data_IF_391503508644
#
_entry.id   IF_391503508644
#
_cell.length_a   1.000
_cell.length_b   1.000
_cell.length_c   1.000
_cell.angle_alpha   90.00
_cell.angle_beta   90.00
_cell.angle_gamma   90.00
#
_symmetry.space_group_name_H-M   'P 1'
#
loop_
_entity.id
_entity.type
_entity.pdbx_description
1 polymer ?
#
# COMPACT_ATOMS: atom_id res chain seq x y z
N UNK A 1 2.99 -48.04 -61.68
CA UNK A 1 1.20 -47.58 -60.39
C UNK A 1 2.77 -47.37 -58.83
N UNK A 2 3.33 -46.12 -58.67
CA UNK A 2 4.47 -46.60 -57.85
C UNK A 2 3.61 -45.79 -56.17
N UNK A 3 3.51 -47.02 -55.07
CA UNK A 3 3.07 -47.11 -54.01
C UNK A 3 3.62 -46.37 -53.14
N UNK A 4 2.99 -45.12 -52.43
CA UNK A 4 3.40 -44.14 -51.62
C UNK A 4 2.73 -44.63 -50.57
N UNK A 5 2.91 -45.18 -49.41
CA UNK A 5 3.50 -45.54 -48.47
C UNK A 5 3.19 -44.08 -47.48
N UNK A 6 1.68 -43.97 -47.34
CA UNK A 6 1.06 -42.82 -46.02
C UNK A 6 2.30 -42.89 -44.72
N UNK A 7 2.51 -42.35 -43.91
CA UNK A 7 2.93 -42.86 -42.78
C UNK A 7 2.09 -43.27 -41.51
N UNK A 8 2.10 -44.15 -40.81
CA UNK A 8 1.51 -44.64 -39.80
C UNK A 8 1.42 -44.39 -38.27
N UNK A 9 0.97 -42.74 -38.44
CA UNK A 9 0.86 -42.28 -36.85
C UNK A 9 -0.27 -41.27 -36.91
N UNK A 10 -1.66 -41.55 -36.11
CA UNK A 10 -2.50 -40.53 -35.94
C UNK A 10 -1.90 -39.80 -34.69
N UNK A 11 -1.52 -38.36 -34.67
CA UNK A 11 -1.17 -38.01 -34.07
C UNK A 11 -1.81 -37.86 -32.94
N UNK A 12 -1.08 -38.41 -31.96
CA UNK A 12 -2.04 -38.59 -30.59
C UNK A 12 -2.07 -38.36 -29.95
N UNK A 13 -2.68 -36.49 -29.63
CA UNK A 13 -2.40 -35.37 -28.96
C UNK A 13 -2.81 -35.72 -27.43
N UNK A 14 -1.51 -35.75 -26.83
CA UNK A 14 -1.43 -36.22 -25.14
C UNK A 14 -1.86 -34.85 -24.91
N UNK A 15 -3.29 -34.63 -24.13
CA UNK A 15 -3.41 -33.42 -23.45
C UNK A 15 -2.85 -33.46 -21.90
N UNK A 16 -1.67 -32.81 -21.80
CA UNK A 16 -1.10 -32.65 -20.55
C UNK A 16 -1.61 -31.64 -19.83
N UNK A 17 -1.88 -32.36 -18.29
CA UNK A 17 -1.97 -31.29 -17.41
C UNK A 17 -1.40 -29.75 -17.24
N UNK A 18 -1.94 -28.80 -17.54
CA UNK A 18 -2.55 -27.62 -17.21
C UNK A 18 -1.64 -26.86 -16.22
N UNK A 19 -0.31 -26.53 -16.05
CA UNK A 19 0.21 -26.43 -14.95
C UNK A 19 0.11 -24.84 -14.29
N UNK A 20 -1.27 -24.62 -13.39
CA UNK A 20 -1.77 -22.98 -12.84
C UNK A 20 -0.40 -22.72 -11.69
N UNK A 21 0.27 -21.95 -11.90
CA UNK A 21 0.76 -20.95 -10.70
C UNK A 21 0.17 -19.82 -10.69
N UNK A 22 0.28 -19.22 -9.05
CA UNK A 22 0.14 -18.02 -8.90
C UNK A 22 1.06 -17.03 -8.40
N UNK A 23 1.58 -16.15 -9.30
CA UNK A 23 2.96 -15.38 -8.65
C UNK A 23 2.39 -14.28 -7.43
N UNK A 24 3.39 -14.61 -6.58
CA UNK A 24 3.31 -13.54 -5.23
C UNK A 24 3.07 -12.04 -5.49
N UNK A 25 2.45 -11.21 -5.05
CA UNK A 25 2.79 -9.98 -5.38
C UNK A 25 3.43 -9.72 -5.30
N UNK A 26 4.59 -8.64 -5.55
CA UNK A 26 5.81 -7.93 -5.29
C UNK A 26 5.63 -6.99 -4.14
N UNK A 27 4.61 -6.35 -3.47
CA UNK A 27 3.76 -5.81 -2.94
C UNK A 27 2.85 -5.63 -2.21
N UNK A 28 2.35 -5.38 -0.68
CA UNK A 28 1.05 -5.79 -0.70
C UNK A 28 0.30 -3.93 -0.04
N UNK A 29 -0.95 -4.08 0.09
CA UNK A 29 -1.49 -2.91 0.77
C UNK A 29 -1.23 -3.05 2.22
N UNK A 30 -0.76 -1.50 2.86
CA UNK A 30 -0.83 -1.45 4.14
C UNK A 30 -2.20 -0.99 4.92
N UNK A 31 -2.53 -2.08 6.02
CA UNK A 31 -4.33 -1.64 5.72
C UNK A 31 -4.37 -0.46 6.65
N UNK A 32 -6.07 0.40 6.14
CA UNK A 32 -5.95 1.80 6.80
C UNK A 32 -6.19 1.99 8.58
N UNK A 33 -6.12 0.67 9.03
CA UNK A 33 -5.77 0.74 10.26
C UNK A 33 -5.10 1.20 11.05
N UNK A 34 -3.53 0.62 10.17
CA UNK A 34 -2.16 0.45 10.27
C UNK A 34 -1.78 1.85 9.86
N UNK A 35 -2.38 2.61 9.51
CA UNK A 35 -2.06 4.09 9.52
C UNK A 35 -2.94 5.57 10.47
N UNK A 36 -2.70 6.00 10.84
CA UNK A 36 -3.39 7.19 11.39
C UNK A 36 -2.99 8.69 10.70
N UNK A 37 -4.39 9.18 9.60
CA UNK A 37 -4.46 10.46 8.69
C UNK A 37 -4.85 11.62 9.81
N UNK A 38 -3.83 12.59 9.08
CA UNK A 38 -4.19 13.76 10.15
C UNK A 38 -4.29 15.06 9.04
N UNK A 39 -4.48 16.60 8.88
CA UNK A 39 -4.36 17.50 8.22
C UNK A 39 -4.85 18.92 8.30
N UNK A 40 -4.13 19.90 7.82
CA UNK A 40 -4.41 21.32 8.44
C UNK A 40 -5.85 21.37 8.71
N UNK A 41 -6.87 21.15 8.07
CA UNK A 41 -8.30 21.53 8.51
C UNK A 41 -9.39 20.30 7.78
N UNK A 42 -10.07 20.45 8.64
CA UNK A 42 -11.69 19.56 7.57
C UNK A 42 -12.35 20.90 7.65
N UNK A 43 -13.06 20.65 6.41
CA UNK A 43 -14.54 21.35 6.05
C UNK A 43 -15.55 21.08 7.18
N UNK A 44 -15.73 19.95 7.58
CA UNK A 44 -16.72 19.46 8.22
C UNK A 44 -16.26 18.45 9.31
N UNK A 45 -16.85 17.72 10.32
CA UNK A 45 -16.42 16.95 11.16
C UNK A 45 -16.21 14.77 10.27
N UNK A 46 -16.92 15.04 9.43
CA UNK A 46 -17.34 13.95 8.91
C UNK A 46 -16.69 14.13 7.49
N UNK A 47 -15.62 14.91 7.02
CA UNK A 47 -15.22 15.16 5.91
C UNK A 47 -13.29 15.24 6.38
N UNK A 48 -13.14 14.38 6.94
CA UNK A 48 -11.75 14.45 7.70
C UNK A 48 -11.02 13.73 7.03
N UNK A 49 -9.64 13.39 7.53
CA UNK A 49 -8.57 12.73 6.92
C UNK A 49 -8.75 11.43 6.91
N UNK A 50 -9.37 10.71 8.15
CA UNK A 50 -9.77 9.11 8.04
C UNK A 50 -10.25 8.93 7.26
N UNK A 51 -11.34 9.47 6.12
CA UNK A 51 -11.55 8.93 5.20
C UNK A 51 -10.91 8.86 4.20
N UNK A 52 -9.53 9.17 3.88
CA UNK A 52 -8.34 9.16 3.01
C UNK A 52 -8.12 7.70 3.07
N UNK A 53 -8.03 6.82 4.33
CA UNK A 53 -7.55 5.69 4.37
C UNK A 53 -8.29 4.36 4.85
N UNK A 54 -10.00 4.92 5.26
CA UNK A 54 -10.75 4.10 5.70
C UNK A 54 -11.58 3.23 5.10
N UNK A 55 -11.37 3.55 3.56
CA UNK A 55 -12.13 2.69 2.42
C UNK A 55 -13.98 3.14 2.63
N UNK A 56 -14.06 4.17 3.48
CA UNK A 56 -15.42 4.47 3.40
C UNK A 56 -16.30 4.71 2.07
N UNK A 57 -15.95 5.54 0.94
CA UNK A 57 -16.09 5.40 -0.39
C UNK A 57 -16.20 4.66 -1.54
N UNK A 58 -15.18 3.38 -1.24
CA UNK A 58 -14.86 2.43 -2.10
C UNK A 58 -15.87 1.11 -2.15
N UNK A 59 -15.87 0.61 -3.07
CA UNK A 59 -16.75 -0.82 -3.39
C UNK A 59 -15.45 -1.89 -3.37
N UNK A 60 -16.35 -3.09 -3.75
CA UNK A 60 -15.86 -4.56 -3.57
C UNK A 60 -14.73 -4.22 -4.99
N UNK A 61 -14.62 -3.74 -5.93
CA UNK A 61 -13.82 -3.55 -6.62
C UNK A 61 -12.18 -2.37 -6.51
N UNK A 62 -12.62 -1.61 -5.44
CA UNK A 62 -12.07 -0.55 -5.92
C UNK A 62 -12.70 0.91 -6.55
N UNK A 63 -13.69 1.03 -6.78
CA UNK A 63 -14.18 2.11 -7.27
C UNK A 63 -14.85 2.91 -5.84
N UNK A 64 -14.54 4.48 -6.21
CA UNK A 64 -15.14 5.19 -5.14
C UNK A 64 -16.29 5.61 -5.57
N UNK A 65 -17.27 5.98 -4.38
CA UNK A 65 -18.33 7.08 -4.42
C UNK A 65 -18.29 8.00 -4.64
N UNK A 66 -19.24 9.24 -4.80
CA UNK A 66 -19.29 10.62 -4.86
C UNK A 66 -19.73 10.97 -3.63
N UNK A 67 -19.68 10.56 -2.28
CA UNK A 67 -20.19 10.91 -1.03
C UNK A 67 -19.79 11.95 0.01
N UNK A 68 -19.82 12.91 -0.30
CA UNK A 68 -19.07 13.92 0.26
C UNK A 68 -18.32 13.42 1.88
N UNK A 69 -18.91 12.52 2.55
CA UNK A 69 -18.53 12.02 3.88
C UNK A 69 -17.67 11.25 3.90
N UNK A 70 -17.27 10.72 2.70
CA UNK A 70 -16.73 9.25 1.95
C UNK A 70 -14.92 10.02 1.52
N UNK A 71 -15.04 11.40 1.76
CA UNK A 71 -13.55 11.83 1.51
C UNK A 71 -13.23 12.80 2.19
N UNK A 72 -11.72 13.56 2.05
CA UNK A 72 -11.20 14.49 2.71
C UNK A 72 -11.71 15.60 2.14
N UNK A 73 -11.93 16.63 2.78
CA UNK A 73 -12.03 18.25 1.81
C UNK A 73 -11.67 19.13 3.16
N UNK A 74 -10.65 19.99 2.88
CA UNK A 74 -10.11 21.16 3.52
C UNK A 74 -11.32 22.09 4.10
N UNK A 75 -10.84 22.77 5.14
CA UNK A 75 -11.04 24.34 5.63
C UNK A 75 -10.93 24.99 4.44
N UNK A 76 -11.41 26.33 4.95
CA UNK A 76 -10.25 27.45 3.67
C UNK A 76 -8.79 28.10 4.20
N UNK A 77 -7.99 27.81 2.97
CA UNK A 77 -6.69 27.18 3.65
C UNK A 77 -5.91 28.22 2.31
N UNK A 78 -6.13 29.27 3.13
CA UNK A 78 -5.39 30.87 2.10
C UNK A 78 -3.80 30.45 2.16
N UNK A 79 -3.12 29.82 3.25
CA UNK A 79 -1.92 29.36 3.74
C UNK A 79 -1.44 28.50 3.37
N UNK A 80 -2.57 27.47 2.52
CA UNK A 80 -1.92 26.05 2.02
C UNK A 80 -2.57 25.40 3.08
N UNK A 81 -2.56 23.93 2.55
CA UNK A 81 -3.36 22.99 3.32
C UNK A 81 -2.03 21.50 3.62
N UNK A 82 -2.12 20.95 4.08
CA UNK A 82 -1.59 19.48 4.43
C UNK A 82 -2.23 18.45 4.49
N UNK A 83 -1.67 17.44 4.27
CA UNK A 83 -2.90 16.08 4.96
C UNK A 83 -1.42 14.76 5.08
N UNK A 84 -0.88 14.59 6.37
CA UNK A 84 -0.46 13.61 6.80
C UNK A 84 -0.63 11.80 7.34
N UNK A 85 0.03 10.90 6.56
CA UNK A 85 -0.31 9.97 6.81
C UNK A 85 1.12 8.99 7.98
N UNK A 86 0.76 8.88 9.31
CA UNK A 86 1.61 7.93 10.21
C UNK A 86 0.95 7.05 10.20
N UNK A 87 2.59 6.10 9.47
CA UNK A 87 2.37 4.67 9.57
C UNK A 87 2.89 3.70 10.97
N UNK A 88 1.96 3.07 11.16
CA UNK A 88 2.69 2.34 12.69
C UNK A 88 3.84 1.55 12.83
N UNK A 89 4.87 1.56 11.77
CA UNK A 89 5.73 1.26 11.56
C UNK A 89 6.28 2.00 10.01
N UNK A 90 8.08 2.22 10.20
CA UNK A 90 8.81 2.06 9.17
C UNK A 90 8.59 1.22 8.51
N UNK A 91 7.82 1.15 7.04
CA UNK A 91 7.87 0.56 5.73
C UNK A 91 8.76 0.72 4.92
N UNK A 92 9.31 -0.17 3.92
CA UNK A 92 10.06 0.22 2.76
C UNK A 92 8.40 0.06 1.89
N UNK A 93 8.08 1.50 1.35
CA UNK A 93 6.82 1.64 0.72
C UNK A 93 7.29 1.61 -0.40
N UNK A 94 6.57 1.05 -1.45
CA UNK A 94 6.58 0.68 -2.78
C UNK A 94 6.17 1.74 -4.07
N UNK A 95 4.74 1.82 -3.17
CA UNK A 95 3.66 2.89 -3.97
C UNK A 95 2.73 3.47 -3.20
N UNK A 96 1.98 4.51 -3.94
CA UNK A 96 0.87 4.64 -3.22
C UNK A 96 -0.06 5.31 -4.58
N UNK A 97 -1.40 4.59 -4.37
CA UNK A 97 -2.86 4.58 -5.18
C UNK A 97 -3.60 6.05 -4.79
N UNK A 98 -3.74 6.62 -5.80
CA UNK A 98 -5.18 7.89 -5.25
C UNK A 98 -5.89 7.96 -6.04
N UNK A 99 -7.11 8.09 -5.56
CA UNK A 99 -8.21 8.68 -6.04
C UNK A 99 -8.50 10.12 -5.64
N UNK A 100 -8.40 11.24 -6.47
CA UNK A 100 -8.35 12.36 -6.42
C UNK A 100 -10.15 12.70 -5.93
N UNK A 101 -10.26 13.74 -5.13
CA UNK A 101 -11.99 14.56 -4.82
C UNK A 101 -12.57 14.79 -6.06
N UNK A 102 -13.72 14.31 -5.80
CA UNK A 102 -14.57 13.44 -6.81
C UNK A 102 -16.18 13.62 -6.58
N UNK A 103 -16.18 14.60 -5.19
CA UNK A 103 -18.03 14.62 -5.32
C UNK A 103 -18.72 15.96 -6.34
N UNK A 104 -19.76 15.96 -6.59
CA UNK A 104 -20.75 16.49 -7.46
C UNK A 104 -20.06 18.24 -7.19
N UNK A 105 -19.43 18.40 -6.55
CA UNK A 105 -18.92 19.80 -6.48
C UNK A 105 -17.91 19.84 -7.27
N UNK A 106 -17.08 18.83 -7.83
CA UNK A 106 -16.08 18.59 -8.16
C UNK A 106 -16.34 19.16 -9.87
N UNK A 107 -17.09 19.41 -10.26
CA UNK A 107 -17.35 19.68 -11.64
C UNK A 107 -17.33 21.25 -11.61
N UNK A 108 -17.54 21.69 -11.08
CA UNK A 108 -17.52 23.47 -10.94
C UNK A 108 -16.53 23.81 -10.01
N UNK A 109 -16.51 23.29 -8.84
CA UNK A 109 -15.33 24.00 -8.25
C UNK A 109 -13.66 23.25 -7.72
N UNK A 110 -13.17 21.89 -8.50
CA UNK A 110 -12.02 21.22 -8.81
C UNK A 110 -11.40 21.32 -7.62
N UNK A 111 -12.04 20.85 -6.53
CA UNK A 111 -10.99 20.52 -5.08
C UNK A 111 -10.29 19.70 -5.00
N UNK A 112 -9.74 18.71 -6.29
CA UNK A 112 -8.94 17.73 -6.04
C UNK A 112 -7.82 18.53 -6.06
N UNK A 113 -6.94 17.56 -5.37
CA UNK A 113 -5.57 18.02 -5.83
C UNK A 113 -4.57 18.14 -6.90
N UNK A 114 -3.98 19.17 -7.40
CA UNK A 114 -3.31 19.16 -8.63
C UNK A 114 -1.56 18.96 -8.65
N UNK A 115 -0.92 20.49 -8.33
CA UNK A 115 0.16 20.11 -7.99
C UNK A 115 0.77 19.60 -6.45
N UNK A 116 1.83 19.15 -6.14
CA UNK A 116 1.73 18.50 -5.39
C UNK A 116 3.30 18.38 -4.64
N UNK A 117 3.61 18.68 -3.48
CA UNK A 117 4.89 18.07 -3.02
C UNK A 117 4.72 17.05 -2.38
N UNK A 118 5.46 16.06 -2.31
CA UNK A 118 5.17 14.77 -1.19
C UNK A 118 6.21 14.32 -0.87
N UNK A 119 6.08 14.82 0.90
CA UNK A 119 7.71 14.34 1.38
C UNK A 119 7.36 13.18 2.19
N UNK A 120 8.44 12.46 3.04
CA UNK A 120 8.33 11.21 3.67
C UNK A 120 9.74 11.80 5.00
N UNK A 121 9.58 11.03 5.80
CA UNK A 121 10.21 10.83 6.99
C UNK A 121 9.86 9.30 8.02
N UNK A 122 11.31 8.92 8.51
CA UNK A 122 11.25 7.75 9.19
C UNK A 122 11.38 8.49 10.92
N UNK A 123 11.21 9.73 10.75
CA UNK A 123 10.96 9.85 12.11
C UNK A 123 9.57 10.84 12.89
N UNK A 124 9.06 11.54 11.77
CA UNK A 124 8.55 12.69 11.72
C UNK A 124 8.94 13.87 12.08
N UNK A 125 10.32 14.07 11.52
CA UNK A 125 10.82 15.29 12.21
C UNK A 125 12.08 15.92 10.72
N UNK A 126 12.47 14.94 10.55
CA UNK A 126 13.44 14.95 9.25
C UNK A 126 12.57 14.34 7.41
N UNK A 127 11.99 15.63 7.19
CA UNK A 127 11.27 15.51 5.82
C UNK A 127 12.55 15.49 4.48
N UNK A 128 12.15 14.51 3.71
CA UNK A 128 12.82 14.52 2.25
C UNK A 128 11.64 14.60 1.24
N UNK A 129 11.52 15.51 0.35
CA UNK A 129 11.20 15.56 -0.81
C UNK A 129 11.34 14.30 -2.11
N UNK A 130 10.27 13.91 -2.04
CA UNK A 130 10.01 12.62 -3.30
C UNK A 130 10.51 12.65 -4.34
N UNK A 131 11.68 12.40 -4.76
CA UNK A 131 11.96 12.69 -5.76
C UNK A 131 13.00 13.97 -6.29
N UNK A 132 12.72 14.93 -5.02
CA UNK A 132 13.00 16.39 -4.93
C UNK A 132 12.41 16.64 -6.00
N UNK A 133 11.14 16.70 -6.31
CA UNK A 133 10.10 17.41 -7.18
C UNK A 133 9.05 17.35 -6.53
N UNK A 134 7.88 18.29 -7.53
CA UNK A 134 6.65 18.18 -6.79
C UNK A 134 5.88 17.24 -8.28
N UNK A 135 5.06 16.52 -7.94
CA UNK A 135 3.61 15.32 -8.54
C UNK A 135 2.42 16.26 -8.62
N UNK A 136 1.84 15.81 -9.99
CA UNK A 136 0.93 16.25 -10.42
C UNK A 136 -0.23 14.82 -10.09
N UNK A 137 -1.41 15.12 -9.73
CA UNK A 137 -2.26 14.02 -9.57
C UNK A 137 -3.02 14.60 -10.63
N UNK A 138 -3.47 12.83 -10.95
CA UNK A 138 -5.06 13.12 -12.11
C UNK A 138 -5.69 13.87 -11.66
N UNK A 139 -7.16 14.54 -13.04
CA UNK A 139 -8.59 15.18 -11.77
C UNK A 139 -9.49 14.24 -11.63
N UNK A 140 -10.26 13.80 -10.70
CA UNK A 140 -11.01 12.85 -10.71
C UNK A 140 -12.19 12.93 -12.04
N UNK A 141 -12.58 12.44 -12.76
CA UNK A 141 -13.67 12.21 -14.16
C UNK A 141 -14.74 12.96 -14.01
N UNK A 142 -14.59 13.92 -15.10
CA UNK A 142 -15.82 14.50 -15.50
C UNK A 142 -16.70 14.32 -16.27
N UNK A 143 -18.21 14.06 -16.36
CA UNK A 143 -18.76 14.84 -14.94
C UNK A 143 -18.46 13.97 -13.91
N UNK A 144 -18.79 14.18 -12.40
CA UNK A 144 -18.57 13.49 -11.22
C UNK A 144 -19.26 12.33 -11.42
N UNK A 145 -19.25 11.26 -11.29
CA UNK A 145 -19.77 9.79 -11.02
C UNK A 145 -19.44 8.56 -10.57
N UNK A 146 -20.14 8.25 -9.70
CA UNK A 146 -19.50 6.98 -8.45
C UNK A 146 -18.90 5.93 -9.70
N UNK A 147 -18.05 5.27 -9.11
CA UNK A 147 -17.63 3.62 -10.03
C UNK A 147 -15.85 4.32 -10.13
N UNK A 148 -15.33 5.36 -9.56
CA UNK A 148 -14.09 5.65 -9.93
C UNK A 148 -12.93 5.04 -9.45
N UNK A 149 -12.01 4.34 -10.50
CA UNK A 149 -10.87 3.42 -9.73
C UNK A 149 -9.74 5.00 -9.62
N UNK A 150 -8.81 4.39 -8.56
CA UNK A 150 -7.58 5.57 -9.02
C UNK A 150 -6.86 5.91 -9.89
N UNK A 151 -6.49 7.55 -10.36
CA UNK A 151 -6.11 7.52 -11.68
C UNK A 151 -4.77 8.21 -11.11
N UNK A 152 -3.92 7.83 -10.50
CA UNK A 152 -2.83 8.37 -9.88
C UNK A 152 -1.81 7.38 -9.26
N UNK A 153 -0.39 6.76 -9.58
CA UNK A 153 0.05 6.16 -9.25
C UNK A 153 1.85 6.87 -8.90
N UNK A 154 2.26 6.88 -7.21
CA UNK A 154 3.02 7.45 -7.21
C UNK A 154 4.13 6.53 -6.64
N UNK A 155 5.05 6.29 -7.64
CA UNK A 155 6.54 5.39 -7.26
C UNK A 155 6.86 5.69 -5.86
N UNK A 156 7.17 4.97 -4.54
CA UNK A 156 8.26 5.59 -3.61
C UNK A 156 9.38 4.96 -4.06
N UNK A 157 9.84 3.62 -3.27
CA UNK A 157 11.06 3.17 -3.37
C UNK A 157 12.15 3.04 -1.88
N UNK A 158 11.24 3.69 -1.29
CA UNK A 158 11.74 4.31 0.01
C UNK A 158 11.53 3.92 1.56
N UNK A 159 12.05 4.46 2.45
CA UNK A 159 11.81 3.66 3.55
C UNK A 159 11.14 4.59 4.41
N UNK A 160 9.91 4.52 5.08
CA UNK A 160 9.60 5.70 5.69
C UNK A 160 8.12 5.32 6.55
N UNK A 161 7.82 6.07 7.39
CA UNK A 161 6.65 6.01 8.25
C UNK A 161 5.94 7.15 8.32
N UNK A 162 6.34 7.85 8.12
CA UNK A 162 5.28 9.61 7.72
C UNK A 162 5.66 9.77 6.32
N UNK A 163 3.87 9.86 5.80
CA UNK A 163 4.40 10.79 4.59
C UNK A 163 3.23 11.69 4.36
N UNK A 164 3.49 13.20 3.78
CA UNK A 164 3.01 14.15 4.17
C UNK A 164 2.53 14.61 2.29
N UNK A 165 1.25 15.14 2.52
CA UNK A 165 1.03 15.52 0.77
C UNK A 165 0.67 17.00 1.54
N UNK A 166 1.72 18.02 0.69
CA UNK A 166 1.11 19.46 0.57
C UNK A 166 0.83 20.17 -0.85
N UNK A 167 -0.42 20.26 -1.01
CA UNK A 167 -0.93 20.88 -2.38
C UNK A 167 -0.48 21.93 -2.59
N UNK A 168 0.14 22.24 -3.94
CA UNK A 168 0.52 23.71 -4.64
C UNK A 168 -0.32 24.49 -5.11
N UNK A 169 -1.58 23.45 -5.72
CA UNK A 169 -2.93 23.58 -6.17
C UNK A 169 -3.72 22.81 -6.59
N UNK A 170 -4.69 23.44 -6.84
CA UNK A 170 -5.84 21.96 -7.53
C UNK A 170 -6.89 22.34 -8.75
N UNK A 171 -7.90 21.77 -8.91
CA UNK A 171 -8.02 21.53 -10.42
C UNK A 171 -8.92 23.02 -10.63
N UNK A 172 -9.72 23.23 -9.58
CA UNK A 172 -10.56 24.48 -10.07
C UNK A 172 -10.37 26.07 -9.54
N UNK A 173 -9.05 26.07 -8.97
CA UNK A 173 -8.18 27.49 -8.27
C UNK A 173 -9.28 28.02 -6.79
N UNK A 174 -9.39 27.43 -6.34
CA UNK A 174 -10.08 27.51 -4.60
C UNK A 174 -9.05 27.28 -3.81
N UNK A 175 -9.00 28.14 -2.48
CA UNK A 175 -8.54 28.11 -1.60
C UNK A 175 -8.96 26.27 -0.62
N UNK A 176 -9.67 25.94 -1.19
CA UNK A 176 -9.63 24.42 -0.83
C UNK A 176 -9.22 23.17 -1.67
N UNK A 177 -8.91 22.13 -0.31
CA UNK A 177 -8.29 20.81 -1.01
C UNK A 177 -8.83 19.86 -0.83
N UNK A 178 -9.56 18.41 -2.11
CA UNK A 178 -9.95 17.48 -1.31
C UNK A 178 -9.58 16.28 -1.72
N UNK A 179 -9.32 15.53 -0.97
CA UNK A 179 -9.15 14.07 -1.66
C UNK A 179 -10.43 12.73 -0.92
N UNK A 180 -10.31 11.91 -2.13
CA UNK A 180 -11.23 11.00 -1.85
C UNK A 180 -10.39 9.63 -0.86
N UNK A 181 -9.71 8.99 -1.68
CA UNK A 181 -8.52 7.89 -1.09
C UNK A 181 -6.84 7.82 -1.33
N UNK A 182 -6.29 7.37 -0.48
CA UNK A 182 -4.78 6.78 -0.65
C UNK A 182 -4.77 5.38 -0.77
N UNK A 183 -4.28 4.70 -1.09
CA UNK A 183 -3.47 3.53 -0.70
C UNK A 183 -1.95 3.35 -0.61
N UNK A 184 -1.07 2.65 0.37
CA UNK A 184 0.03 2.94 0.30
C UNK A 184 0.18 1.41 0.20
N UNK A 185 1.25 0.75 -0.67
CA UNK A 185 2.08 -0.57 -0.53
C UNK A 185 3.20 -0.43 -0.23
N UNK A 186 3.62 -1.87 0.25
CA UNK A 186 5.15 -2.40 0.76
C UNK A 186 5.11 -3.27 0.55
N UNK A 187 7.00 -3.21 0.16
CA UNK A 187 7.52 -4.47 0.19
C UNK A 187 7.86 -5.21 1.82
N UNK A 188 7.30 -6.76 1.75
CA UNK A 188 7.72 -7.31 2.97
C UNK A 188 9.29 -7.71 3.11
N UNK A 189 10.30 -6.41 3.60
CA UNK A 189 11.70 -6.77 3.67
C UNK A 189 11.75 -7.46 4.93
N UNK A 190 10.76 -7.61 6.00
CA UNK A 190 10.99 -8.57 7.30
C UNK A 190 10.09 -9.79 7.07
N UNK A 191 10.77 -10.63 8.05
CA UNK A 191 10.25 -12.09 7.99
C UNK A 191 8.69 -11.74 8.28
N UNK A 192 8.02 -12.71 7.87
CA UNK A 192 6.24 -12.79 8.58
C UNK A 192 5.62 -14.19 7.98
N UNK A 193 4.53 -14.32 8.39
CA UNK A 193 3.65 -15.56 8.22
C UNK A 193 4.46 -16.81 9.10
N UNK A 194 5.00 -16.53 10.45
CA UNK A 194 5.10 -17.71 11.05
C UNK A 194 4.61 -18.75 11.50
N UNK A 195 5.26 -20.19 11.43
CA UNK A 195 4.52 -21.09 11.53
C UNK A 195 5.71 -21.99 12.73
N UNK A 196 4.93 -22.32 14.27
CA UNK A 196 4.08 -22.20 14.67
C UNK A 196 3.50 -20.84 14.29
N UNK A 197 2.63 -20.26 14.24
CA UNK A 197 2.08 -18.55 14.47
C UNK A 197 2.19 -18.64 15.58
N UNK A 198 1.77 -17.12 16.54
CA UNK A 198 2.53 -16.66 17.46
C UNK A 198 1.02 -17.07 18.30
N UNK A 199 1.27 -17.00 19.96
CA UNK A 199 0.73 -17.78 20.66
C UNK A 199 0.09 -19.24 20.42
N UNK A 200 0.65 -20.01 19.47
CA UNK A 200 -0.05 -21.23 18.94
C UNK A 200 0.27 -22.28 20.25
N UNK A 201 -0.75 -23.03 20.42
CA UNK A 201 -0.52 -23.98 21.77
C UNK A 201 -1.13 -25.55 21.09
N UNK A 202 -0.54 -26.88 21.94
CA UNK A 202 -0.40 -27.56 21.60
C UNK A 202 0.56 -28.25 20.44
N UNK A 203 1.69 -26.98 20.49
CA UNK A 203 2.90 -27.41 18.88
C UNK A 203 3.42 -28.60 19.65
N UNK A 204 3.64 -29.58 18.63
CA UNK A 204 4.49 -30.58 19.05
C UNK A 204 6.24 -30.20 19.39
N UNK A 205 6.58 -31.15 20.21
CA UNK A 205 7.63 -31.26 20.80
C UNK A 205 9.24 -30.77 19.43
N UNK A 206 8.75 -31.60 18.68
CA UNK A 206 9.50 -31.80 17.28
C UNK A 206 9.04 -30.54 16.02
N UNK A 207 8.35 -29.61 16.39
CA UNK A 207 8.01 -29.03 15.83
C UNK A 207 8.98 -28.62 14.61
N UNK A 208 9.12 -28.27 13.31
CA UNK A 208 9.46 -27.43 11.93
C UNK A 208 9.46 -26.07 12.21
N UNK A 209 10.27 -25.03 12.22
CA UNK A 209 9.85 -23.48 12.79
C UNK A 209 10.04 -23.19 10.91
N UNK A 210 8.97 -22.66 10.48
CA UNK A 210 9.18 -22.00 9.43
C UNK A 210 9.00 -20.33 8.84
N UNK A 211 8.92 -19.84 8.77
CA UNK A 211 8.49 -18.15 8.42
C UNK A 211 8.67 -17.93 6.55
N UNK A 212 8.20 -17.18 6.20
CA UNK A 212 8.24 -16.66 4.90
C UNK A 212 9.73 -15.24 5.10
N UNK A 213 10.62 -15.58 4.23
CA UNK A 213 11.34 -14.64 4.07
C UNK A 213 11.19 -13.38 3.64
N UNK A 214 11.73 -12.27 4.32
CA UNK A 214 11.80 -11.14 4.15
C UNK A 214 12.19 -11.16 2.04
N UNK A 215 11.68 -10.22 1.57
CA UNK A 215 12.34 -10.03 -0.14
C UNK A 215 13.59 -9.37 -0.19
N UNK A 216 14.04 -8.80 0.40
CA UNK A 216 15.64 -7.98 0.52
C UNK A 216 16.53 -9.05 1.55
N UNK A 217 15.89 -9.45 2.50
CA UNK A 217 17.05 -10.41 3.64
C UNK A 217 17.92 -11.69 2.81
N UNK A 218 18.82 -11.35 3.34
CA UNK A 218 19.99 -12.20 3.18
C UNK A 218 20.31 -13.48 4.23
N UNK A 219 19.61 -13.00 5.30
CA UNK A 219 19.71 -13.85 6.65
C UNK A 219 18.44 -13.60 7.52
N UNK A 220 17.95 -14.55 8.38
CA UNK A 220 17.16 -14.15 9.40
C UNK A 220 18.02 -14.42 10.80
N UNK A 221 17.97 -13.51 12.05
CA UNK A 221 18.58 -14.13 13.27
C UNK A 221 17.24 -14.72 13.82
N UNK A 222 17.33 -16.38 14.04
CA UNK A 222 16.52 -16.70 15.14
C UNK A 222 16.96 -16.87 16.75
N UNK A 223 16.14 -16.34 17.58
CA UNK A 223 16.27 -16.21 18.92
C UNK A 223 15.21 -17.06 19.49
N UNK A 224 16.06 -18.18 20.85
CA UNK A 224 15.25 -19.50 21.24
C UNK A 224 15.76 -19.34 22.21
N UNK A 225 14.69 -19.32 23.14
CA UNK A 225 14.76 -19.28 25.20
C UNK A 225 13.54 -19.54 25.81
N UNK A 226 14.25 -20.25 27.12
CA UNK A 226 13.09 -19.96 27.89
C UNK A 226 12.91 -18.52 28.94
N UNK A 227 13.61 -17.80 28.42
CA UNK A 227 13.62 -16.30 28.87
C UNK A 227 13.30 -15.56 27.76
N UNK A 228 11.81 -14.83 28.12
CA UNK A 228 11.22 -13.69 26.99
C UNK A 228 11.85 -12.70 27.23
N UNK A 229 12.20 -12.27 28.26
CA UNK A 229 12.89 -11.26 28.61
C UNK A 229 14.24 -10.78 27.35
N UNK A 230 15.11 -11.69 27.61
CA UNK A 230 16.01 -12.38 27.29
C UNK A 230 15.89 -12.42 25.43
N UNK A 231 14.91 -12.73 24.71
CA UNK A 231 14.81 -12.80 23.44
C UNK A 231 14.14 -11.69 22.57
N UNK A 232 13.13 -10.82 23.73
CA UNK A 232 12.52 -10.02 23.10
C UNK A 232 13.79 -8.55 23.14
N UNK A 233 14.66 -8.82 23.78
CA UNK A 233 15.84 -7.83 24.00
C UNK A 233 17.01 -8.11 23.01
N UNK A 234 16.82 -9.22 22.80
CA UNK A 234 17.60 -9.78 21.91
C UNK A 234 19.70 -9.91 22.51
N UNK A 235 19.51 -10.32 23.66
CA UNK A 235 20.34 -10.41 24.40
C UNK A 235 21.40 -11.87 24.67
N UNK A 236 20.46 -12.53 23.36
CA UNK A 236 20.87 -14.32 23.85
C UNK A 236 21.67 -14.24 21.67
N UNK A 237 22.63 -15.21 21.41
CA UNK A 237 23.21 -15.62 20.66
C UNK A 237 22.36 -16.25 19.42
N UNK A 238 21.91 -15.35 18.39
CA UNK A 238 20.48 -15.57 17.53
C UNK A 238 21.56 -16.65 16.94
N UNK A 239 20.98 -17.72 16.15
CA UNK A 239 20.71 -18.53 14.99
C UNK A 239 21.01 -18.07 13.54
N UNK A 240 21.87 -17.96 13.23
CA UNK A 240 21.54 -16.95 11.41
C UNK A 240 21.48 -18.53 10.58
N UNK A 241 19.93 -17.53 10.08
CA UNK A 241 19.22 -18.67 8.65
C UNK A 241 19.52 -17.85 7.71
N UNK A 242 19.90 -18.58 6.53
CA UNK A 242 19.93 -18.22 5.35
C UNK A 242 18.11 -18.18 4.90
N UNK A 243 18.36 -16.85 3.77
CA UNK A 243 16.87 -16.26 3.89
C UNK A 243 16.61 -17.55 2.62
N UNK A 244 17.30 -18.52 2.12
CA UNK A 244 17.24 -19.34 1.21
C UNK A 244 16.75 -20.72 1.41
N UNK A 245 16.70 -20.90 2.58
CA UNK A 245 16.24 -22.45 3.04
C UNK A 245 15.76 -22.32 4.28
N UNK A 246 14.74 -23.43 3.85
CA UNK A 246 13.73 -23.35 5.21
C UNK A 246 14.50 -23.82 6.28
N UNK A 247 14.71 -24.63 7.14
CA UNK A 247 14.92 -25.31 8.45
C UNK A 247 13.89 -26.43 8.75
#
# INVERSE_FOLDING_TARGET
>A
IDEVNAPPYEDTIFKGDVWQFTTEPIAYLIAGDEITASASSSKATDQGPENTINGSGLDANDMHSTVATDMWLSGDEPNGAWIEYELDKVYKLHEMWVWNHNTLSEDDAGYGLKDVTIEYSENGADYTTLGGTTHEFAQAPLPSAPGYEHNTEVPFGVAAKYVKITPNSNWGGTEKYGLSEVRFFRIPVRAREPNPADEATDVPLDVVLSWRAGREAGTHNLYLSTDEQAVTQGTISPSSIPAAGGC
#
